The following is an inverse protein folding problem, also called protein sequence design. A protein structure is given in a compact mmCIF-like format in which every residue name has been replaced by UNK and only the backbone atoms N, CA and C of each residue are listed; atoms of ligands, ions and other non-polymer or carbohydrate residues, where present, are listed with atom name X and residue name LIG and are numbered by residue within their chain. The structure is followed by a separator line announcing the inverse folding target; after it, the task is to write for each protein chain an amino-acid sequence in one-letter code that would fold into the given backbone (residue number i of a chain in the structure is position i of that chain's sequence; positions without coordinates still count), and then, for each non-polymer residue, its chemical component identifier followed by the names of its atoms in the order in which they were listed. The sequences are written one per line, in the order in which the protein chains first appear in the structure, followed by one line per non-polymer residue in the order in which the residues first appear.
data_IF_683719387873
#
_entry.id   IF_683719387873
#
_cell.length_a   1.000
_cell.length_b   1.000
_cell.length_c   1.000
_cell.angle_alpha   90.00
_cell.angle_beta   90.00
_cell.angle_gamma   90.00
#
_symmetry.space_group_name_H-M   'P 1'
#
loop_
_entity.id
_entity.type
_entity.pdbx_description
1 polymer ?
#
# COMPACT_ATOMS: atom_id res chain seq x y z
N UNK A 1 -2.37 -1.02 -20.02
CA UNK A 1 -3.08 -1.53 -20.99
C UNK A 1 -3.55 -1.32 -22.58
N UNK A 2 -3.24 0.24 -23.16
CA UNK A 2 -3.33 0.41 -24.22
C UNK A 2 -2.48 -0.31 -25.12
N UNK A 3 -1.20 -0.25 -24.67
CA UNK A 3 -0.22 -0.73 -24.87
C UNK A 3 -0.14 -2.37 -25.86
N UNK A 4 -0.49 -3.22 -24.99
CA UNK A 4 -1.18 -4.14 -25.03
C UNK A 4 -1.83 -5.06 -26.11
N UNK A 5 -3.11 -4.04 -25.96
CA UNK A 5 -3.82 -4.30 -27.07
C UNK A 5 -3.75 -3.82 -28.33
N UNK A 6 -2.46 -2.68 -28.57
CA UNK A 6 -1.79 -2.94 -29.81
C UNK A 6 -0.90 -3.58 -30.49
N UNK A 7 0.06 -4.63 -29.31
CA UNK A 7 0.85 -5.59 -29.40
C UNK A 7 0.01 -7.16 -30.12
N UNK A 8 -1.13 -7.00 -29.14
CA UNK A 8 -2.00 -8.22 -29.75
C UNK A 8 -2.44 -7.88 -31.14
N UNK A 9 -3.38 -6.51 -31.60
CA UNK A 9 -3.65 -6.60 -32.66
C UNK A 9 -2.21 -6.51 -34.17
N UNK A 10 -0.97 -5.97 -33.59
CA UNK A 10 0.03 -6.72 -34.45
C UNK A 10 0.27 -7.87 -34.73
N UNK A 11 0.09 -8.54 -33.34
CA UNK A 11 0.52 -10.18 -33.72
C UNK A 11 -0.73 -10.58 -34.23
N UNK A 12 -1.73 -10.36 -34.26
CA UNK A 12 -2.46 -11.00 -35.38
C UNK A 12 -2.50 -10.64 -36.64
N UNK A 13 -1.93 -9.61 -36.98
CA UNK A 13 -1.55 -8.97 -38.55
C UNK A 13 -0.48 -9.88 -38.95
N UNK A 14 0.18 -10.32 -38.46
CA UNK A 14 1.41 -10.65 -38.93
C UNK A 14 1.46 -12.20 -38.98
N UNK A 15 0.17 -12.99 -37.85
CA UNK A 15 0.11 -14.25 -38.18
C UNK A 15 -0.55 -14.29 -39.03
N UNK A 16 -2.05 -13.14 -39.43
CA UNK A 16 -2.42 -13.48 -40.87
C UNK A 16 -1.69 -13.01 -42.06
N UNK A 17 -0.85 -12.23 -41.91
CA UNK A 17 0.01 -12.30 -43.35
C UNK A 17 1.07 -13.44 -43.73
N UNK A 18 1.51 -14.14 -42.42
CA UNK A 18 1.83 -15.30 -42.78
C UNK A 18 0.72 -16.29 -43.10
N UNK A 19 -0.33 -15.94 -43.62
CA UNK A 19 -1.51 -17.47 -44.18
C UNK A 19 -1.67 -18.20 -42.68
N UNK A 20 -1.54 -17.70 -41.41
CA UNK A 20 -1.65 -18.54 -39.82
C UNK A 20 -3.49 -18.77 -39.96
N UNK A 21 -3.77 -19.54 -39.18
CA UNK A 21 -5.19 -19.53 -38.75
C UNK A 21 -5.45 -19.27 -37.36
N UNK A 22 -4.36 -19.47 -36.91
CA UNK A 22 -3.83 -18.36 -35.44
C UNK A 22 -4.48 -17.31 -35.01
N UNK A 23 -4.93 -17.30 -33.96
CA UNK A 23 -5.52 -15.86 -33.18
C UNK A 23 -5.18 -15.15 -31.76
N UNK A 24 -4.92 -14.34 -31.57
CA UNK A 24 -4.93 -14.07 -29.75
C UNK A 24 -6.28 -13.17 -29.43
N UNK A 25 -7.04 -13.85 -28.75
CA UNK A 25 -7.78 -13.07 -28.33
C UNK A 25 -7.51 -11.94 -27.44
N UNK A 26 -8.14 -11.14 -27.30
CA UNK A 26 -8.18 -9.65 -26.01
C UNK A 26 -9.19 -9.53 -25.83
N UNK A 27 -9.10 -10.13 -24.45
CA UNK A 27 -10.27 -10.37 -23.86
C UNK A 27 -10.32 -8.90 -22.18
N UNK A 28 -11.20 -7.95 -22.64
CA UNK A 28 -11.39 -6.89 -22.05
C UNK A 28 -12.70 -6.78 -21.05
N UNK A 29 -12.75 -7.93 -20.09
CA UNK A 29 -13.98 -8.09 -18.91
C UNK A 29 -14.76 -6.82 -18.49
N UNK A 30 -13.93 -5.45 -18.62
CA UNK A 30 -14.29 -4.55 -17.61
C UNK A 30 -14.52 -4.86 -15.56
N UNK A 31 -15.38 -4.59 -14.65
CA UNK A 31 -16.13 -5.31 -14.01
C UNK A 31 -16.91 -5.25 -14.16
N UNK A 32 -17.16 -6.85 -13.52
CA UNK A 32 -18.48 -7.40 -13.75
C UNK A 32 -18.39 -8.14 -11.89
N UNK A 33 -19.59 -8.46 -11.82
CA UNK A 33 -20.32 -8.94 -10.66
C UNK A 33 -19.29 -10.24 -10.07
N UNK A 34 -19.35 -10.80 -8.93
CA UNK A 34 -18.39 -12.11 -8.92
C UNK A 34 -17.00 -12.07 -8.74
N UNK A 35 -16.50 -10.58 -9.46
CA UNK A 35 -14.95 -10.42 -8.96
C UNK A 35 -14.67 -9.94 -7.89
N UNK A 36 -13.51 -9.67 -7.09
CA UNK A 36 -12.65 -8.43 -6.21
C UNK A 36 -13.39 -7.22 -6.47
N UNK A 37 -13.03 -6.78 -7.81
CA UNK A 37 -13.28 -5.28 -8.19
C UNK A 37 -14.73 -4.67 -7.79
N UNK A 38 -16.07 -5.88 -7.65
CA UNK A 38 -17.18 -5.79 -7.51
C UNK A 38 -17.43 -5.30 -6.05
N UNK A 39 -16.09 -5.08 -5.13
CA UNK A 39 -16.36 -5.43 -3.65
C UNK A 39 -17.00 -6.52 -3.32
N UNK A 40 -16.84 -7.72 -3.22
CA UNK A 40 -17.81 -8.50 -3.32
C UNK A 40 -16.59 -10.25 -2.73
N UNK A 41 -17.11 -10.92 -2.33
CA UNK A 41 -16.22 -12.77 -2.46
C UNK A 41 -16.99 -12.89 -4.10
N UNK A 42 -15.61 -13.69 -4.45
CA UNK A 42 -15.77 -13.96 -5.68
C UNK A 42 -16.49 -15.21 -5.91
N UNK A 43 -17.49 -15.13 -7.18
CA UNK A 43 -19.16 -15.85 -7.06
C UNK A 43 -18.15 -16.67 -8.26
N UNK A 44 -18.22 -17.87 -8.49
CA UNK A 44 -17.98 -18.77 -9.02
C UNK A 44 -18.94 -18.87 -10.71
N UNK A 45 -20.10 -18.92 -9.87
CA UNK A 45 -21.68 -19.01 -10.82
C UNK A 45 -21.07 -17.91 -11.75
N UNK A 46 -21.09 -16.62 -11.36
CA UNK A 46 -21.20 -15.66 -12.25
C UNK A 46 -19.86 -15.34 -13.12
N UNK A 47 -18.79 -15.63 -12.51
CA UNK A 47 -17.69 -15.82 -13.47
C UNK A 47 -18.23 -17.02 -14.50
N UNK A 48 -18.38 -17.78 -13.84
CA UNK A 48 -18.69 -19.11 -15.52
C UNK A 48 -19.29 -18.84 -16.66
N UNK A 49 -20.06 -17.88 -16.83
CA UNK A 49 -20.91 -16.86 -17.86
C UNK A 49 -20.25 -16.89 -18.80
N UNK A 50 -18.72 -15.77 -18.05
CA UNK A 50 -18.09 -14.70 -18.46
C UNK A 50 -17.04 -15.92 -19.35
N UNK A 51 -16.62 -16.85 -18.31
CA UNK A 51 -15.72 -18.21 -19.02
C UNK A 51 -16.43 -18.56 -20.03
N UNK A 52 -17.36 -19.10 -20.07
CA UNK A 52 -18.35 -19.98 -21.27
C UNK A 52 -18.02 -19.27 -22.60
N UNK A 53 -18.44 -17.74 -22.84
CA UNK A 53 -18.28 -16.59 -23.46
C UNK A 53 -16.87 -16.69 -23.95
N UNK A 54 -15.83 -16.29 -22.98
CA UNK A 54 -14.84 -16.33 -23.37
C UNK A 54 -14.17 -17.59 -24.40
N UNK A 55 -14.24 -18.49 -23.77
CA UNK A 55 -14.13 -19.78 -24.61
C UNK A 55 -15.19 -20.09 -25.89
N UNK A 56 -16.17 -19.69 -26.09
CA UNK A 56 -16.93 -19.48 -27.30
C UNK A 56 -16.00 -18.60 -28.36
N UNK A 57 -15.84 -17.22 -28.02
CA UNK A 57 -15.25 -16.18 -28.94
C UNK A 57 -13.08 -16.93 -29.12
N UNK A 58 -12.50 -17.80 -28.42
CA UNK A 58 -11.62 -18.40 -28.87
C UNK A 58 -11.57 -19.07 -29.89
N UNK A 59 -12.73 -20.14 -29.82
CA UNK A 59 -12.49 -20.73 -30.45
C UNK A 59 -13.57 -20.55 -32.08
N UNK A 60 -14.52 -19.49 -32.30
CA UNK A 60 -14.75 -18.84 -32.95
C UNK A 60 -13.46 -18.05 -33.85
N UNK A 61 -12.55 -18.00 -33.31
CA UNK A 61 -10.68 -17.36 -33.79
C UNK A 61 -11.19 -15.79 -33.71
N UNK A 62 -11.91 -14.75 -32.67
CA UNK A 62 -12.18 -13.83 -32.75
C UNK A 62 -11.40 -13.38 -31.87
N UNK A 63 -10.69 -11.76 -32.67
CA UNK A 63 -9.12 -10.81 -32.11
C UNK A 63 -9.72 -10.42 -30.83
N UNK A 64 -10.97 -9.92 -30.79
CA UNK A 64 -11.45 -8.76 -29.27
C UNK A 64 -12.82 -9.61 -28.76
N UNK A 65 -13.03 -9.64 -27.88
CA UNK A 65 -13.92 -9.60 -27.21
C UNK A 65 -13.87 -9.02 -26.06
N UNK A 66 -14.95 -7.72 -25.70
CA UNK A 66 -15.67 -6.69 -24.85
C UNK A 66 -16.63 -7.40 -24.58
N UNK A 67 -17.45 -8.21 -23.25
CA UNK A 67 -18.71 -8.12 -22.65
C UNK A 67 -19.64 -7.06 -22.86
N UNK A 68 -20.45 -6.90 -23.28
CA UNK A 68 -22.04 -5.60 -22.62
C UNK A 68 -20.64 -4.48 -23.72
N UNK A 69 -20.18 -5.05 -24.87
CA UNK A 69 -19.70 -3.51 -25.41
C UNK A 69 -21.02 -3.00 -25.73
N UNK A 70 -22.02 -2.86 -26.40
CA UNK A 70 -23.23 -2.15 -27.24
C UNK A 70 -23.51 -1.26 -25.84
N UNK A 71 -23.72 -2.31 -24.76
CA UNK A 71 -24.56 -1.41 -23.77
C UNK A 71 -23.71 -0.47 -22.90
N UNK A 72 -22.47 -0.92 -22.65
CA UNK A 72 -21.67 -0.41 -21.41
C UNK A 72 -20.82 0.75 -22.24
N UNK A 73 -20.13 0.19 -23.53
CA UNK A 73 -18.79 1.00 -23.54
C UNK A 73 -19.11 1.60 -25.39
N UNK A 74 -20.06 1.23 -25.94
CA UNK A 74 -20.45 2.05 -27.42
C UNK A 74 -20.64 3.33 -26.81
N UNK A 75 -20.27 4.39 -27.68
CA UNK A 75 -20.77 5.75 -27.64
C UNK A 75 -19.72 6.49 -26.27
N UNK A 76 -19.32 5.93 -25.40
CA UNK A 76 -18.85 6.45 -24.21
C UNK A 76 -18.11 8.10 -24.32
N UNK A 77 -17.41 7.96 -25.81
CA UNK A 77 -16.49 8.82 -25.98
C UNK A 77 -17.37 10.16 -26.45
N UNK A 78 -18.58 9.44 -27.17
CA UNK A 78 -19.63 10.77 -27.84
C UNK A 78 -20.54 10.95 -26.93
N UNK A 79 -20.82 10.15 -25.86
CA UNK A 79 -21.64 11.08 -24.50
C UNK A 79 -20.32 11.82 -24.13
N UNK A 80 -19.25 11.29 -23.65
CA UNK A 80 -18.30 12.46 -22.64
C UNK A 80 -18.01 13.72 -23.89
N UNK A 81 -18.03 13.42 -25.11
CA UNK A 81 -17.62 14.86 -25.71
C UNK A 81 -18.70 15.94 -26.32
N UNK A 82 -20.14 15.32 -25.92
CA UNK A 82 -21.73 16.04 -25.58
C UNK A 82 -21.55 17.14 -24.53
N UNK A 83 -21.31 16.11 -23.33
CA UNK A 83 -21.31 16.57 -22.06
C UNK A 83 -20.73 16.36 -21.05
N UNK A 84 -19.44 16.86 -21.00
CA UNK A 84 -18.25 15.95 -20.29
C UNK A 84 -18.69 16.30 -18.40
N UNK A 85 -19.57 17.18 -18.11
CA UNK A 85 -20.58 17.36 -16.87
C UNK A 85 -21.42 16.47 -16.46
N UNK A 86 -22.02 16.13 -17.15
CA UNK A 86 -23.30 15.33 -16.74
C UNK A 86 -22.58 13.76 -17.16
N UNK A 87 -21.67 13.58 -17.96
CA UNK A 87 -21.39 12.42 -18.29
C UNK A 87 -20.05 11.87 -16.67
N UNK A 88 -19.60 13.04 -16.10
CA UNK A 88 -18.87 12.98 -14.85
C UNK A 88 -19.96 12.76 -13.54
N UNK A 89 -21.53 13.65 -13.64
CA UNK A 89 -22.05 13.19 -12.70
C UNK A 89 -22.77 11.73 -12.80
N UNK A 90 -22.63 11.38 -13.87
CA UNK A 90 -23.22 10.10 -14.07
C UNK A 90 -22.69 9.09 -13.72
N UNK A 91 -21.40 9.26 -13.84
CA UNK A 91 -20.06 8.27 -13.63
C UNK A 91 -19.68 8.55 -11.95
N UNK A 92 -20.05 9.61 -11.50
CA UNK A 92 -20.04 9.57 -10.05
C UNK A 92 -21.03 8.73 -9.47
N UNK A 93 -22.28 9.07 -10.14
CA UNK A 93 -23.46 8.75 -9.07
C UNK A 93 -23.77 6.73 -9.51
N UNK A 94 -22.71 6.40 -10.54
CA UNK A 94 -23.02 4.64 -10.25
C UNK A 94 -21.80 4.16 -9.46
N UNK A 95 -20.96 5.12 -9.16
CA UNK A 95 -19.77 5.28 -8.41
C UNK A 95 -20.10 4.27 -6.52
N UNK A 96 -21.39 5.70 -6.47
CA UNK A 96 -21.73 5.17 -5.31
C UNK A 96 -22.72 4.26 -5.01
N UNK A 97 -23.52 4.07 -6.06
CA UNK A 97 -24.57 3.33 -6.09
C UNK A 97 -23.79 1.61 -6.11
N UNK A 98 -22.27 2.05 -6.84
CA UNK A 98 -22.02 0.77 -6.37
C UNK A 98 -21.21 0.52 -5.23
N UNK A 99 -21.27 1.06 -4.56
CA UNK A 99 -20.17 0.91 -3.11
C UNK A 99 -18.63 1.39 -3.66
N UNK A 100 -18.61 1.40 -4.60
CA UNK A 100 -17.13 2.08 -4.90
C UNK A 100 -16.44 3.80 -4.29
N UNK A 101 -17.22 4.03 -3.47
CA UNK A 101 -16.91 5.12 -3.41
C UNK A 101 -16.86 5.16 -1.74
N UNK A 102 -17.76 4.32 -1.15
CA UNK A 102 -17.36 3.85 0.17
C UNK A 102 -16.28 2.85 0.71
N UNK A 103 -16.17 1.94 -0.78
CA UNK A 103 -14.58 0.76 -0.69
C UNK A 103 -13.13 2.12 -1.22
N UNK A 104 -13.24 3.20 -0.97
CA UNK A 104 -11.70 3.63 -0.88
C UNK A 104 -11.35 3.36 0.23
N UNK A 105 -10.99 2.05 0.59
CA UNK A 105 -9.96 1.76 1.69
C UNK A 105 -9.13 2.94 1.82
N UNK A 106 -9.42 3.78 2.63
CA UNK A 106 -8.36 4.66 3.38
C UNK A 106 -7.19 3.91 3.79
N UNK A 107 -6.73 4.77 2.66
CA UNK A 107 -4.51 4.00 2.99
C UNK A 107 -4.37 4.32 4.88
N UNK A 108 -4.67 3.26 5.09
CA UNK A 108 -4.24 3.40 6.79
C UNK A 108 -2.45 3.68 7.12
N UNK A 109 -2.45 5.58 7.29
CA UNK A 109 -0.97 5.61 7.36
C UNK A 109 -0.83 4.88 8.55
N UNK A 110 0.34 4.58 9.05
CA UNK A 110 1.38 4.16 10.19
C UNK A 110 2.38 5.02 10.46
N UNK A 111 3.03 5.43 11.50
CA UNK A 111 3.94 6.07 12.01
C UNK A 111 4.17 5.54 13.18
N UNK A 112 5.85 5.21 13.23
CA UNK A 112 6.73 4.96 14.51
C UNK A 112 7.75 5.92 14.02
N UNK A 113 8.56 6.55 15.39
CA UNK A 113 9.89 6.70 15.63
C UNK A 113 10.95 6.27 16.19
N UNK A 114 11.62 6.12 16.06
CA UNK A 114 12.96 5.89 16.81
C UNK A 114 15.00 6.17 16.88
N UNK A 115 15.67 6.07 17.26
CA UNK A 115 16.90 6.22 16.99
C UNK A 115 17.43 5.44 16.08
N UNK A 116 16.89 4.22 15.77
CA UNK A 116 18.10 2.86 14.74
C UNK A 116 19.07 3.19 14.60
N UNK A 117 20.17 3.57 15.76
CA UNK A 117 21.25 3.17 15.61
C UNK A 117 21.70 1.84 15.82
N UNK A 118 23.24 1.43 14.86
CA UNK A 118 23.58 0.04 15.27
C UNK A 118 22.08 -0.67 14.80
N UNK A 119 21.44 -0.57 13.63
CA UNK A 119 20.48 -1.49 13.07
C UNK A 119 21.20 -2.82 13.37
N UNK A 120 19.27 -3.26 14.03
CA UNK A 120 20.06 -5.06 14.37
C UNK A 120 18.12 -5.26 13.96
N UNK A 121 18.15 -7.16 14.27
CA UNK A 121 16.92 -7.65 14.09
C UNK A 121 15.70 -7.32 15.00
N UNK A 122 15.88 -6.97 16.08
CA UNK A 122 14.82 -5.85 16.48
C UNK A 122 13.84 -4.87 15.59
N UNK A 123 14.86 -4.05 15.40
CA UNK A 123 14.40 -2.69 14.96
C UNK A 123 13.57 -3.46 13.07
N UNK A 124 14.21 -4.55 12.66
CA UNK A 124 13.51 -5.24 11.58
C UNK A 124 12.46 -5.70 11.98
N UNK A 125 12.39 -6.29 13.01
CA UNK A 125 11.09 -7.00 13.34
C UNK A 125 9.75 -6.01 13.62
N UNK A 126 10.67 -4.53 14.56
CA UNK A 126 9.48 -3.63 14.78
C UNK A 126 8.83 -3.10 13.23
N UNK A 127 9.82 -3.28 12.54
CA UNK A 127 9.16 -2.19 10.94
C UNK A 127 8.16 -3.21 10.32
N UNK A 128 8.85 -4.16 10.59
CA UNK A 128 7.64 -5.32 9.72
C UNK A 128 6.68 -5.39 10.27
N UNK A 129 6.80 -5.75 11.66
CA UNK A 129 4.89 -5.61 12.63
C UNK A 129 4.71 -4.43 11.82
N UNK A 130 4.84 -3.34 11.96
CA UNK A 130 4.13 -2.25 11.74
C UNK A 130 3.64 -2.13 10.59
N UNK A 131 4.81 -2.13 9.21
CA UNK A 131 4.47 -2.62 8.07
C UNK A 131 2.91 -3.43 7.83
N UNK A 132 2.65 -4.38 8.39
CA UNK A 132 1.64 -5.56 8.55
C UNK A 132 -0.15 -5.26 8.81
N UNK A 133 0.25 -3.65 9.78
CA UNK A 133 -0.82 -3.31 10.03
C UNK A 133 -1.13 -2.00 9.44
N UNK A 134 -0.72 -1.26 8.23
CA UNK A 134 -0.94 -0.25 7.93
C UNK A 134 -0.94 -0.44 6.10
N UNK A 135 -0.96 0.27 5.41
CA UNK A 135 -0.90 0.19 4.32
C UNK A 135 0.51 1.21 3.82
N UNK A 136 0.68 2.38 4.29
CA UNK A 136 1.42 3.45 4.31
C UNK A 136 2.70 3.43 5.17
N UNK A 137 3.77 2.90 5.60
CA UNK A 137 4.34 3.47 6.69
C UNK A 137 5.92 4.25 6.73
N UNK A 138 5.41 5.23 7.52
CA UNK A 138 5.86 6.63 7.68
C UNK A 138 7.26 6.54 8.90
N UNK A 139 8.48 6.38 9.05
CA UNK A 139 9.64 6.04 9.87
C UNK A 139 10.06 7.43 10.21
N UNK A 140 9.94 7.68 11.68
CA UNK A 140 10.93 9.23 12.10
C UNK A 140 12.19 8.29 12.47
N UNK A 141 13.49 9.08 12.41
CA UNK A 141 14.76 8.94 12.80
C UNK A 141 14.85 10.03 13.67
N UNK A 142 15.03 9.75 15.11
CA UNK A 142 15.97 10.75 15.96
C UNK A 142 17.19 11.45 15.24
N UNK A 143 17.31 12.69 15.51
CA UNK A 143 19.27 13.37 15.06
C UNK A 143 19.87 12.27 16.40
N UNK A 144 19.88 12.28 17.31
CA UNK A 144 20.47 11.81 18.34
C UNK A 144 19.19 11.06 19.58
N UNK A 145 20.38 10.28 20.40
CA UNK A 145 19.43 9.50 21.56
C UNK A 145 19.53 9.99 22.58
N UNK A 146 20.32 11.71 22.61
CA UNK A 146 21.01 12.64 23.60
C UNK A 146 19.58 12.65 24.50
N UNK A 147 18.23 12.52 24.34
CA UNK A 147 17.46 12.66 25.42
C UNK A 147 17.41 11.41 25.69
N UNK A 148 17.94 10.17 25.59
CA UNK A 148 17.76 8.87 26.32
C UNK A 148 18.88 8.94 27.07
N UNK A 149 20.25 9.89 27.37
CA UNK A 149 20.92 10.10 27.80
C UNK A 149 22.21 8.73 27.16
N UNK A 150 22.00 8.45 25.72
CA UNK A 150 23.00 8.17 24.66
C UNK A 150 23.51 8.78 23.28
N UNK A 151 24.85 8.05 23.05
CA UNK A 151 25.41 8.98 22.22
C UNK A 151 24.95 7.76 20.96
N UNK A 152 24.88 8.35 19.75
CA UNK A 152 24.63 7.46 18.36
C UNK A 152 25.94 7.31 18.04
N UNK A 153 26.36 6.08 17.66
CA UNK A 153 27.74 5.90 16.75
C UNK A 153 27.51 6.12 15.24
N UNK A 154 26.16 5.99 14.69
CA UNK A 154 26.21 6.00 13.37
C UNK A 154 25.59 7.23 13.15
N UNK A 155 25.84 7.97 12.03
CA UNK A 155 25.37 9.53 11.67
C UNK A 155 23.87 9.66 11.07
N UNK A 156 23.12 10.55 11.64
CA UNK A 156 21.95 10.55 11.46
C UNK A 156 21.41 10.02 9.49
N UNK A 157 22.45 10.81 8.73
CA UNK A 157 21.80 10.35 7.37
C UNK A 157 22.36 8.90 6.59
N UNK A 158 23.36 8.05 7.50
CA UNK A 158 23.50 6.55 7.47
C UNK A 158 22.25 5.84 7.97
N UNK A 159 21.50 6.81 9.28
CA UNK A 159 20.89 5.59 9.80
C UNK A 159 19.59 5.55 8.76
N UNK A 160 19.61 7.01 8.41
CA UNK A 160 18.16 7.14 7.57
C UNK A 160 17.92 6.07 6.30
N UNK A 161 19.30 6.48 5.55
CA UNK A 161 19.64 5.59 4.54
C UNK A 161 19.47 4.27 4.66
N UNK A 162 19.77 3.35 5.70
CA UNK A 162 19.48 1.92 6.15
C UNK A 162 18.41 1.47 6.26
N UNK A 163 17.40 2.61 6.87
CA UNK A 163 15.67 3.14 7.60
C UNK A 163 14.96 2.84 5.95
N UNK A 164 15.30 3.74 5.43
CA UNK A 164 15.09 3.61 3.93
C UNK A 164 15.02 2.35 3.15
N UNK A 165 16.20 1.93 3.40
CA UNK A 165 16.80 0.62 1.94
C UNK A 165 15.61 -0.40 2.80
N UNK A 166 14.98 -0.38 3.70
CA UNK A 166 14.21 -1.57 4.22
C UNK A 166 12.59 -1.21 3.74
N UNK A 167 12.89 -2.64 2.95
CA UNK A 167 11.57 -3.09 2.38
C UNK A 167 9.95 -3.08 2.95
N UNK A 168 9.98 -2.80 4.07
CA UNK A 168 8.95 -2.43 5.26
C UNK A 168 8.54 -0.97 5.23
N UNK A 169 9.57 -0.05 4.64
CA UNK A 169 9.15 1.77 5.07
C UNK A 169 9.09 1.95 3.93
N UNK A 170 7.88 3.05 3.72
CA UNK A 170 7.53 3.37 2.18
C UNK A 170 8.13 4.92 2.46
N UNK A 171 8.36 5.93 3.48
CA UNK A 171 9.01 7.15 3.93
C UNK A 171 9.98 6.78 4.88
N UNK A 172 10.99 7.81 4.71
CA UNK A 172 11.68 8.07 6.06
C UNK A 172 11.70 9.50 5.84
N UNK A 173 11.67 10.09 7.34
CA UNK A 173 11.40 11.49 7.76
C UNK A 173 11.95 11.63 8.71
N UNK A 174 12.58 12.89 9.08
CA UNK A 174 13.43 13.68 10.43
C UNK A 174 12.41 13.25 11.59
N UNK A 175 12.78 13.21 12.48
CA UNK A 175 11.51 12.81 13.59
C UNK A 175 11.31 13.70 14.42
N UNK A 176 10.28 13.91 14.79
CA UNK A 176 9.80 15.32 15.56
C UNK A 176 9.90 14.91 17.38
N UNK A 177 10.48 15.65 17.81
CA UNK A 177 10.63 15.54 19.28
C UNK A 177 9.36 14.80 19.91
N UNK A 178 8.45 14.90 19.80
CA UNK A 178 7.29 14.51 20.72
C UNK A 178 6.41 13.78 19.33
N UNK A 179 5.55 12.56 19.23
CA UNK A 179 5.22 11.89 18.16
C UNK A 179 3.30 12.69 18.31
N UNK A 180 3.24 13.36 18.66
CA UNK A 180 1.93 14.29 18.49
C UNK A 180 2.11 15.30 17.69
N UNK A 181 3.72 15.86 17.54
CA UNK A 181 3.88 17.46 16.66
C UNK A 181 4.25 16.47 15.29
N UNK A 182 4.81 14.73 15.56
CA UNK A 182 4.50 14.40 13.94
C UNK A 182 3.34 14.15 13.72
N UNK A 183 2.41 13.87 13.93
CA UNK A 183 0.66 13.97 13.72
C UNK A 183 0.59 14.67 13.05
N UNK A 184 0.96 16.26 13.51
CA UNK A 184 0.12 17.66 12.47
C UNK A 184 0.96 17.56 11.13
N UNK A 185 1.88 17.51 10.56
CA UNK A 185 2.51 17.03 9.71
C UNK A 185 2.13 15.85 8.95
N UNK A 186 2.15 14.75 9.84
CA UNK A 186 1.46 13.78 8.49
C UNK A 186 0.67 13.34 8.56
N UNK A 187 -0.70 13.48 9.79
CA UNK A 187 -1.91 12.79 9.90
C UNK A 187 -2.27 11.58 10.11
N UNK A 188 -1.46 10.59 10.58
CA UNK A 188 -0.98 8.93 10.83
C UNK A 188 -2.33 8.57 11.22
N UNK A 189 -2.83 7.24 11.16
CA UNK A 189 -3.76 6.37 11.55
C UNK A 189 -3.43 5.83 12.55
N UNK A 190 -2.40 5.28 12.89
CA UNK A 190 -1.72 4.43 13.94
C UNK A 190 -0.29 4.76 14.31
N UNK A 191 0.37 5.08 15.22
CA UNK A 191 1.24 5.23 16.41
C UNK A 191 1.93 3.66 16.94
N UNK A 192 2.73 3.54 16.06
CA UNK A 192 3.67 1.82 16.51
C UNK A 192 4.77 2.45 17.37
N UNK A 193 4.31 1.37 18.60
CA UNK A 193 5.92 1.63 19.47
C UNK A 193 5.97 0.00 20.42
N UNK A 194 7.45 0.25 21.38
CA UNK A 194 7.52 -0.80 21.90
C UNK A 194 6.36 -0.89 23.14
N UNK A 195 6.09 -1.98 23.61
CA UNK A 195 5.61 -2.13 25.00
C UNK A 195 5.63 -1.35 26.01
N UNK A 196 7.50 -1.46 26.31
CA UNK A 196 8.28 -0.67 27.13
C UNK A 196 7.67 0.45 27.77
N UNK A 197 6.82 1.38 26.34
CA UNK A 197 6.36 2.59 26.64
C UNK A 197 5.01 2.61 27.09
N UNK A 198 4.44 1.38 26.99
CA UNK A 198 2.61 1.47 27.57
C UNK A 198 2.46 1.38 29.13
N UNK A 199 1.89 2.75 29.36
CA UNK A 199 1.62 3.00 30.70
C UNK A 199 2.82 4.69 31.59
N UNK A 200 3.82 4.70 30.26
CA UNK A 200 4.42 5.92 31.07
C UNK A 200 3.57 7.22 30.82
N UNK A 201 4.17 8.21 31.70
CA UNK A 201 3.10 9.23 31.71
C UNK A 201 3.15 10.18 30.47
N UNK A 202 4.16 10.24 29.64
CA UNK A 202 4.19 9.70 27.68
C UNK A 202 3.34 9.65 27.44
N UNK A 203 2.92 8.39 27.25
CA UNK A 203 2.09 7.60 26.57
C UNK A 203 0.42 7.56 26.96
N UNK A 204 0.65 7.89 28.75
CA UNK A 204 -1.02 8.20 29.16
C UNK A 204 -1.31 10.01 28.14
N UNK A 205 -0.80 10.81 28.15
CA UNK A 205 -0.74 11.97 27.39
C UNK A 205 -0.89 11.83 25.53
N UNK A 206 -0.36 11.10 25.30
CA UNK A 206 -0.59 10.28 23.95
C UNK A 206 -2.02 9.70 23.53
N UNK A 207 -2.54 9.25 24.75
CA UNK A 207 -3.62 8.09 24.22
C UNK A 207 -4.99 9.32 24.91
N UNK A 208 -4.75 10.20 25.48
CA UNK A 208 -5.64 11.23 25.81
C UNK A 208 -5.75 12.37 24.51
N UNK A 209 -4.53 12.69 24.04
CA UNK A 209 -4.72 13.86 23.18
C UNK A 209 -5.04 13.30 21.45
N UNK A 210 -4.96 11.41 21.88
CA UNK A 210 -5.29 10.80 20.43
C UNK A 210 -6.45 10.37 20.52
N UNK A 211 -7.38 11.04 21.19
CA UNK A 211 -8.90 10.03 21.96
C UNK A 211 -9.93 9.95 20.46
N UNK A 212 -9.98 11.59 20.32
CA UNK A 212 -10.63 12.30 19.48
C UNK A 212 -10.11 12.45 18.18
N UNK A 213 -8.92 11.89 17.86
CA UNK A 213 -8.22 12.04 16.17
C UNK A 213 -8.74 11.04 16.13
N UNK A 214 -9.04 9.97 16.57
CA UNK A 214 -9.20 8.82 15.62
C UNK A 214 -7.79 7.80 15.36
N UNK A 215 -6.56 7.96 15.80
CA UNK A 215 -5.45 7.45 16.05
C UNK A 215 -5.15 6.16 17.07
N UNK A 216 -4.80 5.33 16.86
CA UNK A 216 -4.91 3.95 17.27
C UNK A 216 -3.55 3.73 17.97
N UNK A 217 -2.87 4.21 19.15
CA UNK A 217 -2.10 3.37 19.15
C UNK A 217 -1.81 2.22 19.61
N UNK A 218 -0.61 1.81 18.77
CA UNK A 218 -0.41 -0.27 19.04
C UNK A 218 1.03 -0.65 19.78
N UNK A 219 0.62 -1.29 20.80
CA UNK A 219 1.92 -1.52 21.17
C UNK A 219 2.54 -2.97 20.96
N UNK A 220 4.39 -2.82 20.44
CA UNK A 220 4.70 -3.97 20.51
C UNK A 220 5.41 -4.65 21.05
N UNK A 221 5.70 -6.27 21.03
CA UNK A 221 6.29 -7.30 22.28
C UNK A 221 7.89 -6.50 21.99
N UNK A 222 8.30 -6.42 23.49
CA UNK A 222 10.02 -6.38 22.85
C UNK A 222 10.91 -8.05 21.92
N UNK A 223 11.39 -7.61 21.24
CA UNK A 223 12.60 -8.60 20.96
C UNK A 223 13.52 -9.17 21.40
N UNK A 224 13.31 -10.10 22.25
CA UNK A 224 14.33 -10.72 22.94
C UNK A 224 15.89 -10.66 22.84
N UNK A 225 16.18 -11.24 21.48
CA UNK A 225 17.37 -11.72 20.58
C UNK A 225 18.42 -10.94 20.67
N UNK A 226 18.04 -9.49 20.30
CA UNK A 226 19.48 -8.38 19.74
C UNK A 226 19.11 -7.23 20.25
N UNK A 227 19.57 -6.34 21.38
CA UNK A 227 19.28 -5.14 21.42
C UNK A 227 20.73 -4.34 21.05
N UNK A 228 20.24 -2.74 20.94
CA UNK A 228 21.43 -1.77 20.60
C UNK A 228 22.37 -1.88 21.68
N UNK A 229 21.83 -2.15 23.30
CA UNK A 229 22.49 -1.73 24.76
C UNK A 229 22.88 -2.92 24.43
N UNK A 230 23.16 -4.34 23.83
CA UNK A 230 23.79 -5.74 24.03
C UNK A 230 24.54 -5.34 23.34
N UNK A 231 24.77 -4.71 21.79
CA UNK A 231 25.86 -4.28 21.40
C UNK A 231 26.87 -3.46 21.26
N UNK A 232 26.02 -2.66 22.72
CA UNK A 232 26.99 -1.39 22.85
C UNK A 232 27.95 -2.07 23.85
N UNK A 233 27.34 -2.63 24.81
CA UNK A 233 28.36 -3.08 25.94
C UNK A 233 29.15 -4.25 25.41
N UNK A 234 29.02 -5.10 24.02
CA UNK A 234 29.77 -6.12 23.89
C UNK A 234 31.42 -4.79 23.38
N UNK A 235 31.09 -3.75 22.20
CA UNK A 235 31.94 -2.94 21.99
C UNK A 235 32.73 -2.36 22.70
N UNK A 236 31.59 -1.47 24.19
CA UNK A 236 32.58 -1.17 25.36
C UNK A 236 33.38 -2.21 25.89
N UNK A 237 32.77 -3.23 26.40
CA UNK A 237 34.10 -4.25 26.63
C UNK A 237 35.06 -4.48 26.20
N UNK A 238 34.96 -4.59 25.13
CA UNK A 238 35.97 -4.64 24.39
C UNK A 238 37.37 -3.84 24.01
N UNK A 239 37.03 -2.49 24.41
CA UNK A 239 38.07 -1.45 24.08
C UNK A 239 38.68 -0.95 25.44
N UNK A 240 37.99 -2.05 25.99
CA UNK A 240 38.90 -1.86 27.77
C UNK A 240 40.01 -3.20 27.87
N UNK A 241 40.26 -4.24 26.83
CA UNK A 241 41.66 -4.89 26.81
C UNK A 241 42.39 -4.84 26.13
#
# INVERSE_FOLDING_TARGET
KAAVVRFVESVNIELEAYGSTNRILDVSPASFKGSRFYGGKNDLTETAVLADDIVKHLFARDVRFIPNYEETFKGILERYHNDPHEYGLHSYQYKKESGRLDNKKRVKIGYLSGTFDLFHVGHLNLLKRAKQQCDYLIVGVHDSGAWKGKETFIPLEERKAIVGACKYVDKVVDSCREDADAWDLWHYDRLFVGSDYKGTERFKRYEEYFKDKGVEIVYFPYTKSTSSTQIRNAITNKAGE
#
